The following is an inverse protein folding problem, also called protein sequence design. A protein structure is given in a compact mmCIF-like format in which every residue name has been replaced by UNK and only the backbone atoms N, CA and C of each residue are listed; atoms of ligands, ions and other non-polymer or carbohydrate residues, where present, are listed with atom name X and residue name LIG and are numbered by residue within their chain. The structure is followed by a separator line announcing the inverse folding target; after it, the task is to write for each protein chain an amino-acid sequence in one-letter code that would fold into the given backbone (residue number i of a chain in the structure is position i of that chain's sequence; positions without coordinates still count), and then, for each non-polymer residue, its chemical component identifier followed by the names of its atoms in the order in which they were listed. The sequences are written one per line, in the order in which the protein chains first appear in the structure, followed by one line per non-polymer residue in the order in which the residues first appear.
data_IF_003437858778
#
_entry.id   IF_003437858778
#
_cell.length_a   1.000
_cell.length_b   1.000
_cell.length_c   1.000
_cell.angle_alpha   90.00
_cell.angle_beta   90.00
_cell.angle_gamma   90.00
#
_symmetry.space_group_name_H-M   'P 1'
#
loop_
_entity.id
_entity.type
_entity.pdbx_description
1 polymer ?
#
# COMPACT_ATOMS: atom_id res chain seq x y z
N UNK A 1 -6.76 -27.65 14.71
CA UNK A 1 -7.22 -26.75 15.28
C UNK A 1 -6.51 -26.65 16.63
N UNK A 2 -6.02 -25.56 17.32
CA UNK A 2 -5.63 -25.13 18.66
C UNK A 2 -6.33 -26.09 19.95
N UNK A 3 -5.37 -26.41 20.95
CA UNK A 3 -6.54 -26.97 21.91
C UNK A 3 -6.96 -25.46 22.60
N UNK A 4 -7.87 -26.07 23.45
CA UNK A 4 -8.14 -24.44 24.32
C UNK A 4 -7.07 -24.59 25.69
N UNK A 5 -6.05 -25.23 26.18
CA UNK A 5 -5.08 -24.80 26.73
C UNK A 5 -3.83 -23.96 25.99
N UNK A 6 -3.58 -24.17 24.96
CA UNK A 6 -2.60 -23.58 23.61
C UNK A 6 -3.27 -22.27 23.65
N UNK A 7 -4.32 -22.10 23.42
CA UNK A 7 -5.41 -20.58 23.03
C UNK A 7 -5.02 -20.06 24.33
N UNK A 8 -5.16 -20.45 25.06
CA UNK A 8 -5.20 -20.01 26.83
C UNK A 8 -3.88 -19.28 26.74
N UNK A 9 -3.28 -20.21 27.05
CA UNK A 9 -1.13 -19.87 26.80
C UNK A 9 -0.72 -18.49 26.06
N UNK A 10 -1.25 -18.60 25.21
CA UNK A 10 -1.06 -17.10 23.58
C UNK A 10 -1.68 -16.28 23.98
N UNK A 11 -3.24 -16.13 24.35
CA UNK A 11 -3.51 -15.20 25.27
C UNK A 11 -2.71 -14.28 26.44
N UNK A 12 -2.88 -15.30 27.36
CA UNK A 12 -2.23 -14.83 28.75
C UNK A 12 -0.77 -14.16 28.59
N UNK A 13 -0.10 -14.56 27.20
CA UNK A 13 1.65 -14.37 27.23
C UNK A 13 1.75 -13.01 26.33
N UNK A 14 0.57 -13.00 25.08
CA UNK A 14 0.37 -12.03 24.08
C UNK A 14 0.63 -10.33 24.71
N UNK A 15 0.00 -9.67 25.95
CA UNK A 15 0.42 -8.67 26.52
C UNK A 15 1.93 -8.48 26.58
N UNK A 16 2.64 -9.61 26.93
CA UNK A 16 4.46 -9.55 27.76
C UNK A 16 4.59 -9.20 26.11
N UNK A 17 4.46 -9.96 24.70
CA UNK A 17 5.25 -10.19 23.34
C UNK A 17 4.61 -8.26 22.84
N UNK A 18 3.52 -7.84 23.68
CA UNK A 18 3.12 -6.27 22.85
C UNK A 18 4.04 -5.30 23.90
N UNK A 19 4.18 -5.76 24.87
CA UNK A 19 4.77 -4.42 26.36
C UNK A 19 6.73 -4.82 25.50
N UNK A 20 6.99 -6.17 25.09
CA UNK A 20 8.67 -6.05 24.43
C UNK A 20 8.55 -5.63 23.00
N UNK A 21 7.58 -5.84 22.28
CA UNK A 21 7.45 -6.40 20.69
C UNK A 21 8.57 -5.55 19.49
N UNK A 22 8.65 -4.00 20.60
CA UNK A 22 9.98 -3.23 19.48
C UNK A 22 11.19 -3.99 20.03
N UNK A 23 11.79 -4.84 20.96
CA UNK A 23 13.04 -5.13 21.53
C UNK A 23 12.70 -6.36 20.78
N UNK A 24 11.74 -7.31 21.01
CA UNK A 24 11.50 -8.62 20.02
C UNK A 24 11.50 -8.76 18.84
N UNK A 25 11.02 -7.03 17.91
CA UNK A 25 10.65 -7.46 16.43
C UNK A 25 12.30 -6.85 16.01
N UNK A 26 12.65 -6.22 16.64
CA UNK A 26 14.40 -5.63 15.94
C UNK A 26 15.53 -6.96 16.31
N UNK A 27 15.28 -7.27 17.34
CA UNK A 27 16.12 -8.83 17.72
C UNK A 27 16.20 -9.75 16.79
N UNK A 28 14.94 -10.32 16.29
CA UNK A 28 14.21 -11.13 15.01
C UNK A 28 14.78 -10.65 13.88
N UNK A 29 14.60 -9.62 13.44
CA UNK A 29 15.04 -9.08 12.29
C UNK A 29 17.02 -9.18 12.24
N UNK A 30 17.24 -8.85 13.33
CA UNK A 30 18.79 -8.62 13.12
C UNK A 30 19.34 -10.97 13.14
N UNK A 31 18.42 -11.67 13.69
CA UNK A 31 18.81 -12.82 13.57
C UNK A 31 18.48 -13.46 12.48
N UNK A 32 17.47 -13.07 12.12
CA UNK A 32 16.75 -13.39 10.31
C UNK A 32 18.07 -12.97 9.87
N UNK A 33 18.20 -12.08 9.57
CA UNK A 33 19.33 -11.36 8.58
C UNK A 33 20.84 -11.76 8.84
N UNK A 34 20.79 -12.21 10.19
CA UNK A 34 22.31 -12.47 10.11
C UNK A 34 22.75 -14.33 9.51
N UNK A 35 21.52 -14.84 9.38
CA UNK A 35 21.30 -16.48 9.22
C UNK A 35 20.74 -16.95 8.30
N UNK A 36 20.09 -15.66 7.08
CA UNK A 36 19.27 -15.68 6.02
C UNK A 36 19.42 -14.52 5.35
N UNK A 37 20.58 -13.80 5.32
CA UNK A 37 21.23 -12.70 4.30
C UNK A 37 20.38 -12.79 3.14
N UNK A 38 20.00 -13.31 2.72
CA UNK A 38 19.30 -13.74 1.22
C UNK A 38 17.93 -13.04 1.38
N UNK A 39 16.96 -13.12 2.53
CA UNK A 39 15.70 -12.31 2.78
C UNK A 39 16.18 -11.08 2.80
N UNK A 40 17.52 -10.24 2.77
CA UNK A 40 17.59 -8.76 2.34
C UNK A 40 17.15 -8.21 1.37
N UNK A 41 17.01 -8.98 0.25
CA UNK A 41 16.57 -8.51 -1.13
C UNK A 41 15.44 -8.64 -0.71
N UNK A 42 14.15 -9.24 -0.35
CA UNK A 42 12.80 -9.23 -0.05
C UNK A 42 12.46 -8.37 0.94
N UNK A 43 13.06 -8.08 1.96
CA UNK A 43 12.48 -7.08 3.11
C UNK A 43 13.41 -5.65 2.71
N UNK A 44 12.45 -4.35 3.22
CA UNK A 44 12.61 -3.61 2.57
C UNK A 44 12.97 -2.76 3.71
N UNK A 45 14.54 -2.35 3.49
CA UNK A 45 15.80 -2.04 4.63
C UNK A 45 15.51 -0.47 5.24
N UNK A 46 14.72 -0.12 4.13
CA UNK A 46 14.67 1.38 4.86
C UNK A 46 13.38 1.59 5.73
N UNK A 47 12.44 0.57 5.65
CA UNK A 47 11.65 0.22 6.64
C UNK A 47 11.92 -0.08 7.93
N UNK A 48 13.39 -1.26 7.87
CA UNK A 48 13.86 -1.76 8.82
C UNK A 48 14.44 -0.91 9.61
N UNK A 49 15.63 0.89 8.95
CA UNK A 49 15.83 1.36 9.76
C UNK A 49 14.61 2.45 10.32
N UNK A 50 13.53 2.63 10.34
CA UNK A 50 12.58 3.65 10.58
C UNK A 50 11.91 2.83 11.89
N UNK A 51 11.78 1.60 12.24
CA UNK A 51 11.28 0.98 13.35
C UNK A 51 9.56 0.62 12.79
N UNK A 52 9.21 1.31 11.87
CA UNK A 52 7.31 0.50 11.42
C UNK A 52 7.11 -0.58 11.31
N UNK A 53 8.16 -1.19 10.39
CA UNK A 53 8.05 -2.91 10.05
C UNK A 53 8.25 -3.50 11.75
N UNK A 54 8.40 -2.87 12.55
CA UNK A 54 9.23 -3.52 13.75
C UNK A 54 7.92 -3.81 14.59
N UNK A 55 7.18 -2.47 14.57
CA UNK A 55 5.41 -1.95 14.89
C UNK A 55 4.30 -2.89 14.13
N UNK A 56 4.75 -3.42 13.03
CA UNK A 56 3.66 -3.51 12.64
C UNK A 56 3.35 -4.98 12.60
N UNK A 57 4.66 -5.55 12.72
CA UNK A 57 4.92 -7.14 13.03
C UNK A 57 4.12 -7.69 14.50
N UNK A 58 5.13 -6.55 15.39
CA UNK A 58 4.34 -6.68 16.98
C UNK A 58 2.78 -6.70 17.07
N UNK A 59 2.11 -5.41 16.08
CA UNK A 59 0.86 -5.30 16.35
C UNK A 59 -0.01 -6.53 15.48
N UNK A 60 0.75 -7.14 14.58
CA UNK A 60 -0.07 -8.21 13.88
C UNK A 60 -0.47 -9.16 14.77
N UNK A 61 0.94 -9.76 14.94
CA UNK A 61 0.76 -11.01 16.18
C UNK A 61 0.10 -11.03 17.45
N UNK A 62 0.51 -9.60 18.05
CA UNK A 62 -0.51 -8.94 18.93
C UNK A 62 -2.13 -9.42 18.68
N UNK A 63 -2.27 -8.54 17.94
CA UNK A 63 -4.13 -8.72 17.46
C UNK A 63 -4.80 -9.89 17.24
N UNK A 64 -3.38 -11.34 16.09
CA UNK A 64 -4.00 -12.08 15.97
C UNK A 64 -4.18 -13.38 17.55
N UNK A 65 -3.06 -12.69 18.51
CA UNK A 65 -3.27 -13.47 19.88
C UNK A 65 -4.40 -13.16 20.35
N UNK A 66 -4.73 -11.91 20.61
CA UNK A 66 -5.88 -11.24 21.36
C UNK A 66 -7.64 -11.86 20.77
N UNK A 67 -7.54 -12.76 19.27
CA UNK A 67 -8.41 -12.95 18.55
C UNK A 67 -8.50 -14.22 18.25
N UNK A 68 -7.52 -15.24 18.53
CA UNK A 68 -7.16 -16.35 18.68
C UNK A 68 -8.14 -17.60 18.91
N UNK A 69 -9.16 -17.35 19.26
CA UNK A 69 -10.68 -17.85 19.32
C UNK A 69 -11.67 -18.37 18.30
N UNK A 70 -11.68 -16.54 17.43
CA UNK A 70 -12.36 -16.00 16.51
C UNK A 70 -11.30 -15.57 15.64
N UNK A 71 -10.36 -15.98 14.52
CA UNK A 71 -9.68 -15.43 13.64
C UNK A 71 -10.50 -15.24 12.52
N UNK A 72 -11.57 -15.04 12.41
CA UNK A 72 -12.47 -14.71 11.26
C UNK A 72 -12.63 -12.84 11.07
N UNK A 73 -12.52 -12.19 12.11
CA UNK A 73 -12.31 -11.02 12.95
C UNK A 73 -11.27 -10.04 12.19
N UNK A 74 -10.22 -10.81 11.88
CA UNK A 74 -8.77 -10.50 11.08
C UNK A 74 -8.94 -10.68 9.91
N UNK A 75 -10.13 -10.84 9.06
CA UNK A 75 -10.25 -11.12 7.86
C UNK A 75 -9.64 -10.15 6.62
N UNK A 76 -9.60 -9.20 6.96
CA UNK A 76 -9.76 -7.53 6.15
C UNK A 76 -8.01 -7.78 6.57
N UNK A 77 -7.67 -7.75 7.28
CA UNK A 77 -6.24 -7.60 7.70
C UNK A 77 -5.27 -8.43 7.19
N UNK A 78 -5.60 -9.95 7.18
CA UNK A 78 -4.99 -11.08 6.99
C UNK A 78 -5.22 -11.04 5.23
N UNK A 79 -6.28 -9.93 4.65
CA UNK A 79 -6.15 -9.75 3.44
C UNK A 79 -5.31 -9.40 2.61
N UNK A 80 -5.25 -7.99 3.18
CA UNK A 80 -4.28 -7.24 3.21
C UNK A 80 -2.84 -7.60 3.39
N UNK A 81 -2.20 -8.92 4.25
CA UNK A 81 -1.05 -9.26 4.56
C UNK A 81 -0.92 -10.07 3.16
N UNK A 82 -1.69 -10.63 2.51
CA UNK A 82 -1.85 -11.74 1.37
C UNK A 82 -1.11 -10.85 0.00
N UNK A 83 -2.03 -9.84 0.11
CA UNK A 83 -1.29 -9.19 -1.13
C UNK A 83 -0.17 -8.56 -0.98
N UNK A 84 0.43 -8.20 0.04
CA UNK A 84 1.16 -7.70 0.11
C UNK A 84 2.30 -8.68 -0.23
N UNK A 85 2.16 -9.62 0.44
CA UNK A 85 2.89 -10.59 0.44
C UNK A 85 2.83 -11.65 -1.44
N UNK A 86 1.95 -11.87 -1.67
CA UNK A 86 2.38 -12.08 -3.29
C UNK A 86 3.04 -10.83 -3.73
N UNK A 87 2.92 -9.89 -3.50
CA UNK A 87 3.67 -8.37 -4.49
C UNK A 87 4.75 -8.90 -4.23
N UNK A 88 5.31 -8.96 -3.20
CA UNK A 88 6.63 -8.98 -2.73
C UNK A 88 7.29 -10.79 -3.06
N UNK A 89 6.88 -11.81 -3.08
CA UNK A 89 7.06 -13.25 -3.73
C UNK A 89 7.37 -13.74 -3.10
N UNK A 90 6.69 -13.88 -1.71
CA UNK A 90 6.57 -15.01 -0.46
C UNK A 90 6.17 -15.87 -1.12
N UNK A 91 7.05 -16.96 -0.07
CA UNK A 91 6.81 -18.54 -0.87
C UNK A 91 6.89 -19.33 0.49
N UNK A 92 5.56 -20.58 0.25
CA UNK A 92 5.58 -21.18 1.42
C UNK A 92 7.34 -21.31 2.18
N UNK A 93 7.98 -22.01 1.48
CA UNK A 93 8.90 -21.76 2.13
C UNK A 93 9.66 -20.94 2.79
N UNK A 94 9.40 -19.73 2.68
CA UNK A 94 9.63 -18.22 3.69
C UNK A 94 9.14 -19.02 5.08
N UNK A 95 8.46 -19.69 5.64
CA UNK A 95 7.73 -19.53 6.48
C UNK A 95 8.23 -20.38 7.67
N UNK A 96 9.17 -21.32 7.18
CA UNK A 96 9.48 -22.10 8.21
C UNK A 96 10.78 -21.17 8.72
N UNK A 97 11.28 -20.31 7.68
CA UNK A 97 12.46 -19.88 8.53
C UNK A 97 11.82 -18.85 9.29
N UNK A 98 11.16 -17.85 8.58
CA UNK A 98 10.55 -16.79 9.53
C UNK A 98 10.23 -17.51 11.31
N UNK A 99 9.28 -18.79 10.93
CA UNK A 99 9.16 -19.24 12.83
C UNK A 99 10.43 -19.31 13.38
N UNK A 100 11.17 -20.15 12.45
CA UNK A 100 12.55 -20.48 13.43
C UNK A 100 12.74 -19.29 13.97
N UNK A 101 13.32 -18.66 13.24
CA UNK A 101 13.89 -16.73 13.90
C UNK A 101 13.15 -16.10 14.98
N UNK A 102 11.34 -16.36 15.01
CA UNK A 102 10.81 -15.79 15.72
C UNK A 102 10.71 -16.53 16.83
N UNK A 103 10.62 -17.46 16.84
CA UNK A 103 10.45 -18.50 18.17
C UNK A 103 11.70 -18.26 19.54
N UNK A 104 13.12 -18.58 18.55
CA UNK A 104 14.29 -18.19 19.09
C UNK A 104 14.27 -17.19 19.84
N UNK A 105 14.21 -16.05 19.15
CA UNK A 105 13.99 -14.75 19.44
C UNK A 105 13.02 -14.59 20.67
N UNK A 106 12.06 -15.04 20.34
CA UNK A 106 10.77 -15.45 22.04
C UNK A 106 11.76 -15.94 22.97
N UNK A 107 12.49 -16.88 22.93
CA UNK A 107 12.86 -17.93 23.66
C UNK A 107 13.90 -16.86 24.58
N UNK A 108 15.01 -16.25 23.50
CA UNK A 108 16.43 -14.87 23.67
C UNK A 108 16.05 -14.11 24.45
N UNK A 109 14.33 -13.51 23.91
CA UNK A 109 14.00 -11.93 25.27
C UNK A 109 13.32 -12.53 26.33
N UNK A 110 12.53 -13.76 26.11
CA UNK A 110 12.03 -13.74 27.83
C UNK A 110 12.58 -14.79 28.40
N UNK A 111 14.07 -15.30 28.14
CA UNK A 111 14.61 -16.22 28.84
C UNK A 111 14.01 -17.29 29.87
N UNK A 112 14.19 -17.05 31.11
CA UNK A 112 13.33 -18.45 31.99
C UNK A 112 11.95 -18.08 31.67
N UNK A 113 11.36 -16.83 31.34
CA UNK A 113 10.18 -16.88 31.19
C UNK A 113 9.75 -17.95 29.98
N UNK A 114 10.79 -18.03 28.93
CA UNK A 114 9.63 -19.29 27.89
C UNK A 114 9.89 -20.47 28.24
N UNK A 115 9.14 -21.04 29.03
CA UNK A 115 9.13 -22.14 29.66
C UNK A 115 9.18 -23.12 27.84
N UNK A 116 9.29 -24.18 27.89
CA UNK A 116 8.80 -25.29 26.12
C UNK A 116 7.55 -25.08 25.91
N UNK A 117 6.47 -25.20 27.15
CA UNK A 117 5.42 -25.35 26.94
C UNK A 117 4.65 -23.84 26.28
N UNK A 118 5.38 -23.01 26.64
CA UNK A 118 5.34 -21.32 26.16
C UNK A 118 5.39 -21.53 24.77
N UNK A 119 6.73 -22.13 24.27
CA UNK A 119 6.98 -21.57 23.18
C UNK A 119 6.66 -22.89 21.91
N UNK A 120 6.12 -24.19 22.72
CA UNK A 120 5.38 -25.07 21.60
C UNK A 120 3.82 -23.85 21.32
N UNK A 121 3.04 -23.39 22.67
CA UNK A 121 1.92 -22.78 22.15
C UNK A 121 2.10 -22.09 21.17
N UNK A 122 3.17 -21.05 21.14
CA UNK A 122 3.40 -20.22 20.28
C UNK A 122 3.69 -21.04 18.73
N UNK A 123 4.21 -21.53 18.53
CA UNK A 123 4.90 -22.25 17.60
C UNK A 123 3.43 -23.34 16.87
N UNK A 124 2.83 -23.51 18.05
CA UNK A 124 1.46 -24.18 17.39
C UNK A 124 0.32 -23.36 16.38
N UNK A 125 0.51 -21.56 17.30
CA UNK A 125 -0.16 -20.63 16.73
C UNK A 125 0.11 -19.99 15.72
N UNK A 126 1.56 -19.87 15.40
CA UNK A 126 1.96 -19.60 14.30
C UNK A 126 2.06 -20.33 12.98
N UNK A 127 2.31 -21.88 13.40
CA UNK A 127 1.70 -22.64 12.25
C UNK A 127 0.59 -22.40 11.72
N UNK A 128 -0.80 -22.54 12.70
CA UNK A 128 -1.89 -22.11 12.09
C UNK A 128 -2.42 -20.93 11.37
N UNK A 129 -1.57 -19.95 11.56
CA UNK A 129 -1.45 -18.58 10.79
C UNK A 129 -1.17 -19.14 9.59
N UNK A 130 0.45 -19.10 9.21
CA UNK A 130 1.21 -19.47 8.48
C UNK A 130 0.26 -20.47 7.56
N UNK A 131 -0.37 -21.48 7.68
CA UNK A 131 -1.06 -21.99 7.11
C UNK A 131 -1.79 -21.41 5.95
N UNK A 132 -2.92 -20.68 7.23
CA UNK A 132 -3.66 -19.97 6.35
C UNK A 132 -3.36 -18.73 5.46
N UNK A 133 -2.15 -18.63 6.16
CA UNK A 133 -1.31 -16.99 4.73
C UNK A 133 -1.13 -18.27 3.47
N UNK A 134 -0.47 -19.07 3.95
CA UNK A 134 0.19 -19.64 2.43
C UNK A 134 -1.35 -20.58 1.76
N UNK A 135 -2.12 -20.82 2.37
CA UNK A 135 -3.48 -21.25 1.19
C UNK A 135 -4.05 -19.68 0.27
N UNK A 136 -4.16 -18.70 1.18
CA UNK A 136 -4.56 -17.76 0.31
C UNK A 136 -3.84 -16.81 -0.57
N UNK A 137 -2.01 -17.15 -0.33
CA UNK A 137 -1.50 -16.78 -1.37
C UNK A 137 -1.49 -17.46 -2.48
N UNK A 138 -1.49 -18.95 -1.78
CA UNK A 138 -1.59 -19.46 -2.97
C UNK A 138 -2.33 -19.19 -4.29
N UNK A 139 -3.60 -19.36 -3.49
CA UNK A 139 -5.28 -19.00 -4.47
C UNK A 139 -4.85 -17.83 -5.24
N UNK A 140 -4.17 -16.19 -4.93
CA UNK A 140 -3.76 -15.33 -5.40
C UNK A 140 -2.65 -15.71 -6.49
N UNK A 141 -1.84 -16.58 -6.32
CA UNK A 141 -1.01 -16.44 -7.39
C UNK A 141 -1.46 -17.62 -8.14
N UNK A 142 -2.37 -18.07 -8.16
CA UNK A 142 -3.27 -19.10 -8.91
C UNK A 142 -3.99 -17.84 -10.11
N UNK A 143 -4.83 -17.14 -9.38
CA UNK A 143 -5.75 -16.46 -10.04
C UNK A 143 -4.67 -14.82 -10.66
N UNK A 144 -3.13 -14.87 -10.27
CA UNK A 144 -2.80 -14.02 -11.16
C UNK A 144 -2.21 -14.58 -12.38
N UNK A 145 -2.07 -16.13 -12.44
CA UNK A 145 -1.12 -16.91 -13.31
C UNK A 145 -1.90 -16.88 -14.21
N UNK A 146 -3.36 -17.28 -13.94
CA UNK A 146 -4.26 -17.63 -14.72
C UNK A 146 -4.98 -16.20 -15.49
N UNK A 147 -5.27 -15.16 -15.05
CA UNK A 147 -5.16 -14.04 -16.12
C UNK A 147 -4.49 -13.94 -17.31
N UNK A 148 -4.95 -13.77 -18.93
CA UNK A 148 -4.24 -13.36 -20.13
C UNK A 148 -3.16 -12.09 -19.63
N UNK A 149 -1.93 -12.37 -20.11
CA UNK A 149 -0.94 -11.89 -19.52
C UNK A 149 -0.48 -12.03 -18.64
N UNK A 150 -0.90 -12.94 -17.16
CA UNK A 150 -0.40 -12.73 -15.63
C UNK A 150 0.31 -13.60 -15.86
N UNK A 151 1.42 -13.33 -14.16
CA UNK A 151 2.37 -13.96 -14.16
C UNK A 151 2.39 -14.42 -12.34
N UNK A 152 3.32 -15.05 -12.19
CA UNK A 152 3.68 -15.12 -10.50
C UNK A 152 5.32 -14.69 -10.53
N UNK A 153 5.28 -14.35 -9.15
CA UNK A 153 6.83 -13.73 -9.26
C UNK A 153 7.23 -12.47 -10.01
N UNK A 154 8.22 -12.27 -10.32
CA UNK A 154 9.04 -11.23 -10.89
C UNK A 154 8.99 -11.27 -12.12
N UNK A 155 8.65 -10.45 -13.18
CA UNK A 155 8.98 -10.23 -14.91
C UNK A 155 9.53 -8.91 -15.36
N UNK A 156 10.20 -9.46 -16.52
CA UNK A 156 10.83 -8.30 -16.55
C UNK A 156 10.06 -7.08 -17.23
N UNK A 157 9.69 -5.96 -17.30
CA UNK A 157 9.39 -4.82 -17.83
C UNK A 157 10.58 -3.92 -18.24
N UNK A 158 10.04 -2.93 -19.51
CA UNK A 158 10.76 -2.01 -20.06
C UNK A 158 10.26 -1.01 -19.88
N UNK A 159 10.71 0.10 -19.53
CA UNK A 159 10.44 1.58 -19.41
C UNK A 159 10.26 2.15 -21.09
N UNK A 160 8.89 2.44 -21.63
CA UNK A 160 8.54 2.64 -22.84
C UNK A 160 8.19 4.17 -22.83
N UNK A 161 8.35 5.07 -21.49
CA UNK A 161 7.73 6.17 -21.32
C UNK A 161 8.30 6.57 -19.77
N UNK A 162 8.99 7.82 -19.81
CA UNK A 162 8.95 8.47 -18.61
C UNK A 162 8.76 10.47 -18.57
N UNK A 163 7.98 10.80 -17.97
CA UNK A 163 7.70 11.76 -18.04
C UNK A 163 7.48 12.19 -16.80
N UNK A 164 7.43 13.83 -15.91
CA UNK A 164 7.61 14.70 -15.26
C UNK A 164 6.29 14.65 -15.57
N UNK A 165 5.33 14.63 -14.01
CA UNK A 165 4.29 15.13 -13.88
C UNK A 165 4.14 16.18 -12.77
N UNK A 166 5.32 16.67 -11.95
CA UNK A 166 5.72 17.69 -11.20
C UNK A 166 6.61 17.83 -11.05
N UNK A 167 7.54 18.95 -10.17
CA UNK A 167 8.62 18.88 -9.66
C UNK A 167 8.99 17.36 -8.96
N UNK A 168 8.29 17.09 -8.36
CA UNK A 168 8.34 15.93 -7.40
C UNK A 168 7.86 14.80 -8.03
N UNK A 169 7.12 14.48 -9.13
CA UNK A 169 6.58 13.15 -9.30
C UNK A 169 6.90 12.58 -10.73
N UNK A 170 6.99 11.44 -11.04
CA UNK A 170 7.29 11.28 -12.41
C UNK A 170 6.99 9.86 -12.97
N UNK A 171 5.98 9.26 -13.65
CA UNK A 171 5.58 8.52 -14.44
C UNK A 171 6.25 7.86 -15.19
N UNK A 172 6.16 6.64 -15.29
CA UNK A 172 6.66 5.54 -15.79
C UNK A 172 5.42 4.39 -16.37
N UNK A 173 6.00 4.41 -17.69
CA UNK A 173 4.85 3.65 -18.43
C UNK A 173 5.54 2.36 -19.24
N UNK A 174 5.92 1.16 -18.30
CA UNK A 174 5.89 -0.15 -18.30
C UNK A 174 5.71 -0.96 -19.48
N UNK A 175 6.12 -1.52 -19.97
CA UNK A 175 5.74 -2.78 -21.15
C UNK A 175 6.76 -4.33 -20.99
N UNK A 176 5.64 -5.09 -20.99
CA UNK A 176 6.82 -6.22 -20.69
C UNK A 176 7.89 -6.52 -21.67
N UNK A 177 8.86 -6.91 -21.33
CA UNK A 177 10.22 -6.60 -21.90
C UNK A 177 10.04 -8.19 -23.04
N UNK A 178 9.47 -9.39 -22.60
CA UNK A 178 9.00 -10.09 -23.43
C UNK A 178 7.96 -9.83 -24.65
N UNK A 179 7.47 -8.79 -24.66
CA UNK A 179 6.54 -8.29 -25.96
C UNK A 179 5.17 -8.88 -25.76
N UNK A 180 4.88 -9.72 -24.58
CA UNK A 180 3.82 -10.35 -23.99
C UNK A 180 2.71 -8.91 -24.07
N UNK A 181 1.25 -9.77 -23.22
CA UNK A 181 0.23 -8.81 -22.90
C UNK A 181 0.52 -8.33 -21.10
N UNK A 182 -0.27 -7.52 -20.89
CA UNK A 182 -0.18 -6.76 -19.36
C UNK A 182 -1.89 -7.01 -19.05
N UNK A 183 -1.77 -8.09 -18.03
CA UNK A 183 -2.87 -8.36 -17.53
C UNK A 183 -3.92 -7.45 -16.77
N UNK A 184 -5.46 -7.87 -16.76
CA UNK A 184 -6.51 -6.62 -16.56
C UNK A 184 -6.43 -6.83 -14.85
N UNK A 185 -6.16 -5.42 -14.23
CA UNK A 185 -6.53 -5.30 -12.69
C UNK A 185 -7.44 -4.54 -12.38
N UNK A 186 -7.63 -4.27 -11.14
CA UNK A 186 -8.67 -3.45 -10.89
C UNK A 186 -8.40 -2.26 -10.02
N UNK A 187 -9.39 -0.79 -10.98
CA UNK A 187 -8.61 0.29 -10.56
C UNK A 187 -8.46 0.75 -9.06
N UNK A 188 -7.37 1.06 -8.32
CA UNK A 188 -7.05 1.12 -7.37
C UNK A 188 -5.76 -0.14 -6.82
N UNK A 189 -5.25 -0.42 -7.48
CA UNK A 189 -4.30 -1.71 -7.07
C UNK A 189 -3.04 -0.87 -7.53
N UNK A 190 -2.14 -1.94 -7.13
CA UNK A 190 -0.87 -1.60 -7.03
C UNK A 190 -0.05 -2.85 -7.76
N UNK A 191 1.04 -2.38 -8.33
CA UNK A 191 2.52 -3.60 -8.41
C UNK A 191 3.74 -3.06 -7.79
N UNK A 192 4.60 -4.23 -7.15
CA UNK A 192 5.36 -4.27 -6.78
C UNK A 192 6.57 -4.05 -8.12
N UNK A 193 7.55 -3.17 -7.75
CA UNK A 193 8.65 -2.76 -8.59
C UNK A 193 9.94 -3.59 -7.74
N UNK A 194 11.09 -3.88 -8.37
CA UNK A 194 12.47 -3.92 -7.68
C UNK A 194 13.58 -3.67 -8.72
N UNK A 195 14.62 -2.61 -7.88
CA UNK A 195 15.51 -2.25 -8.51
C UNK A 195 16.52 -2.67 -8.00
N UNK A 196 18.08 -3.04 -8.42
CA UNK A 196 19.20 -2.85 -8.00
C UNK A 196 19.40 -1.45 -6.96
N UNK A 197 19.97 -1.10 -5.95
CA UNK A 197 20.56 -0.28 -5.26
C UNK A 197 21.83 -0.63 -4.73
N UNK A 198 22.99 0.27 -5.53
CA UNK A 198 24.15 0.08 -5.15
C UNK A 198 24.94 0.31 -3.99
N UNK A 199 23.81 1.07 -3.42
CA UNK A 199 25.00 1.65 -2.22
C UNK A 199 24.58 0.53 -1.28
N UNK A 200 23.78 -0.34 -1.49
CA UNK A 200 22.99 -1.82 -0.31
C UNK A 200 24.29 -3.10 -0.77
N UNK A 201 23.90 -3.34 -2.47
CA UNK A 201 24.75 -4.18 -2.79
C UNK A 201 23.45 -5.37 -2.91
N UNK A 202 22.02 -4.44 -2.84
CA UNK A 202 21.28 -5.55 -2.64
C UNK A 202 19.58 -4.89 -4.16
N UNK A 203 18.88 -6.08 -4.31
CA UNK A 203 17.96 -5.58 -4.76
C UNK A 203 16.53 -5.31 -3.31
N UNK A 204 15.74 -4.25 -4.15
CA UNK A 204 14.78 -3.43 -3.33
C UNK A 204 13.75 -3.01 -3.89
N UNK A 205 12.35 -3.82 -3.15
CA UNK A 205 10.93 -3.74 -3.71
C UNK A 205 10.23 -3.16 -2.92
N UNK A 206 9.43 -1.87 -3.76
CA UNK A 206 8.42 -1.07 -3.46
C UNK A 206 7.30 -1.22 -4.01
N UNK A 207 6.33 -1.00 -3.37
CA UNK A 207 4.40 -1.02 -3.93
C UNK A 207 4.58 0.63 -4.39
N UNK A 208 3.85 0.82 -5.79
CA UNK A 208 3.13 1.71 -6.70
C UNK A 208 2.21 1.37 -6.82
N UNK A 209 0.76 1.99 -6.65
CA UNK A 209 -0.29 2.27 -7.38
C UNK A 209 -0.16 2.28 -8.67
N UNK A 210 -0.81 1.50 -9.29
CA UNK A 210 -0.98 1.53 -11.02
C UNK A 210 -1.55 2.69 -11.14
N UNK A 211 -1.46 3.95 -12.10
CA UNK A 211 -1.75 5.33 -12.00
C UNK A 211 -2.72 5.42 -13.15
N UNK A 212 -3.17 4.22 -14.19
CA UNK A 212 -4.02 4.82 -15.04
C UNK A 212 -5.20 3.68 -14.89
N UNK A 213 -5.98 3.55 -16.11
CA UNK A 213 -7.03 2.74 -15.86
C UNK A 213 -6.76 1.56 -17.04
N UNK A 214 -7.40 0.19 -15.93
CA UNK A 214 -6.91 -0.91 -16.69
C UNK A 214 -7.36 -1.25 -18.52
N UNK A 215 -6.77 -2.30 -18.85
CA UNK A 215 -7.33 -2.76 -20.01
C UNK A 215 -5.62 -1.68 -21.02
N UNK A 216 -4.98 -1.61 -20.75
CA UNK A 216 -4.45 -0.53 -21.90
C UNK A 216 -2.89 -1.58 -21.75
N UNK A 217 -2.52 -1.71 -23.23
CA UNK A 217 -0.93 -2.46 -23.30
C UNK A 217 0.06 -2.43 -22.27
N UNK A 218 0.11 -1.24 -21.52
CA UNK A 218 1.13 -1.03 -20.96
C UNK A 218 0.65 -0.54 -19.48
N UNK A 219 1.03 -1.19 -18.50
CA UNK A 219 1.48 0.00 -16.12
C UNK A 219 2.00 0.76 -16.69
N UNK A 220 1.32 2.09 -15.85
CA UNK A 220 1.56 3.07 -15.73
C UNK A 220 2.18 3.58 -14.35
N UNK A 221 2.93 3.58 -13.45
CA UNK A 221 3.19 4.04 -11.99
C UNK A 221 3.91 5.11 -12.28
N UNK A 222 3.27 6.12 -11.14
CA UNK A 222 3.92 7.44 -11.00
C UNK A 222 4.44 7.79 -9.49
N UNK A 223 5.76 8.15 -9.63
CA UNK A 223 6.40 7.46 -8.39
C UNK A 223 7.06 9.08 -7.87
N UNK A 224 7.11 9.48 -6.57
CA UNK A 224 7.61 10.86 -6.09
C UNK A 224 8.68 10.19 -5.75
N UNK A 225 9.72 11.13 -5.99
CA UNK A 225 10.85 11.17 -4.89
C UNK A 225 10.89 11.66 -3.60
N UNK A 226 11.64 11.44 -3.07
CA UNK A 226 11.76 10.93 -1.63
C UNK A 226 12.85 11.47 -1.28
N UNK A 227 13.34 12.59 -1.26
CA UNK A 227 14.46 13.82 -1.20
C UNK A 227 15.30 13.20 0.01
N UNK A 228 14.57 12.80 1.20
CA UNK A 228 15.04 13.10 2.25
C UNK A 228 14.68 14.85 3.26
N UNK A 229 15.36 14.80 4.30
CA UNK A 229 15.16 16.02 5.28
C UNK A 229 15.03 15.67 6.16
N UNK A 230 14.55 16.63 6.97
CA UNK A 230 14.58 17.03 8.43
C UNK A 230 13.26 15.66 8.95
N UNK A 231 12.35 14.69 7.89
CA UNK A 231 12.20 13.32 8.61
C UNK A 231 12.55 12.46 8.05
N UNK A 232 13.90 12.39 7.90
CA UNK A 232 14.35 11.13 7.71
C UNK A 232 15.59 11.28 5.87
N UNK A 233 16.23 10.24 6.20
CA UNK A 233 17.24 9.87 5.19
C UNK A 233 16.21 9.99 3.64
N UNK A 234 16.76 10.10 2.26
CA UNK A 234 16.61 9.80 1.18
C UNK A 234 15.75 8.60 1.04
N UNK A 235 14.77 8.70 0.11
CA UNK A 235 14.21 7.02 -0.29
C UNK A 235 14.44 6.62 -1.50
N UNK A 236 15.76 5.03 -1.09
CA UNK A 236 16.92 4.63 -2.20
C UNK A 236 15.94 4.29 -3.30
N UNK A 237 15.07 3.65 -3.37
CA UNK A 237 14.17 2.93 -4.68
C UNK A 237 13.77 4.58 -5.29
N UNK A 238 12.55 5.43 -4.89
CA UNK A 238 12.46 6.52 -6.11
C UNK A 238 13.52 6.93 -6.39
N UNK A 239 14.46 7.60 -5.52
CA UNK A 239 15.63 8.28 -6.23
C UNK A 239 16.18 7.44 -7.45
N UNK A 240 16.28 6.11 -7.15
CA UNK A 240 17.09 5.60 -8.59
C UNK A 240 16.10 4.99 -9.19
N UNK A 241 15.08 5.35 -9.30
CA UNK A 241 13.65 5.42 -10.00
C UNK A 241 14.14 6.71 -11.17
N UNK A 242 13.86 7.98 -10.06
CA UNK A 242 14.11 9.14 -10.87
C UNK A 242 15.75 9.41 -11.71
N UNK A 243 16.29 9.07 -10.68
CA UNK A 243 18.18 9.34 -11.28
C UNK A 243 18.30 8.14 -12.32
N UNK A 244 18.06 6.80 -12.44
CA UNK A 244 19.38 5.94 -12.82
C UNK A 244 18.46 4.94 -14.24
N UNK A 245 16.44 5.19 -13.48
CA UNK A 245 16.11 4.89 -14.94
C UNK A 245 15.52 5.58 -15.95
N UNK A 246 16.34 5.36 -17.13
CA UNK A 246 15.56 5.88 -18.50
C UNK A 246 14.80 5.29 -19.30
N UNK A 247 14.35 5.89 -20.20
CA UNK A 247 13.60 4.99 -21.15
C UNK A 247 14.95 4.03 -22.03
N UNK A 248 14.02 2.81 -21.93
CA UNK A 248 14.61 1.94 -22.32
C UNK A 248 15.24 1.11 -21.40
N UNK A 249 15.54 1.23 -20.54
CA UNK A 249 16.35 0.78 -19.24
C UNK A 249 14.72 -0.51 -18.42
N UNK A 250 15.35 -1.43 -18.19
CA UNK A 250 14.72 -2.61 -17.85
C UNK A 250 14.32 -2.48 -15.91
N UNK A 251 13.12 -3.09 -15.32
CA UNK A 251 13.13 -3.74 -14.21
C UNK A 251 12.11 -4.48 -13.58
N UNK A 252 12.24 -4.92 -12.17
CA UNK A 252 11.19 -6.20 -12.13
C UNK A 252 9.97 -5.95 -11.68
N UNK A 253 9.19 -6.58 -12.21
CA UNK A 253 7.79 -5.83 -11.79
C UNK A 253 6.66 -7.27 -11.16
N UNK A 254 6.32 -7.19 -10.41
CA UNK A 254 5.23 -8.16 -9.50
C UNK A 254 3.75 -8.30 -10.40
N UNK A 255 3.21 -9.31 -10.17
CA UNK A 255 1.99 -9.25 -10.71
C UNK A 255 1.00 -8.00 -9.88
N UNK A 256 -0.22 -7.59 -10.29
CA UNK A 256 -1.12 -6.12 -9.86
C UNK A 256 -1.38 -6.87 -8.59
N UNK A 257 -1.50 -6.45 -7.21
CA UNK A 257 -2.35 -6.66 -6.15
C UNK A 257 -3.08 -5.57 -5.25
N UNK A 258 -3.73 -5.77 -4.27
CA UNK A 258 -4.15 -4.93 -3.11
C UNK A 258 -5.67 -4.95 -3.50
N UNK A 259 -6.14 -4.78 -2.01
CA UNK A 259 -7.98 -5.01 -2.15
C UNK A 259 -8.34 -3.51 -1.99
N UNK A 260 -7.50 -2.55 -2.08
CA UNK A 260 -8.12 -1.23 -2.40
C UNK A 260 -8.59 -1.20 -3.83
N UNK A 261 -9.41 -0.78 -4.17
CA UNK A 261 -10.47 -1.13 -5.64
C UNK A 261 -11.53 -0.29 -5.95
N UNK A 262 -11.90 0.61 -6.87
CA UNK A 262 -13.31 1.05 -7.33
C UNK A 262 -13.64 -0.61 -6.95
N UNK A 263 -15.54 -0.32 -6.35
CA UNK A 263 -15.87 -1.63 -6.50
C UNK A 263 -17.06 -1.55 -7.77
N UNK A 264 -16.90 -1.96 -8.67
CA UNK A 264 -17.56 -2.22 -9.87
C UNK A 264 -18.69 -2.63 -9.99
N UNK A 265 -19.71 -3.11 -8.89
CA UNK A 265 -20.54 -4.05 -8.41
C UNK A 265 -21.86 -3.03 -7.96
N UNK A 266 -21.15 -1.89 -7.83
CA UNK A 266 -22.04 -0.37 -7.07
C UNK A 266 -22.41 0.95 -7.93
N UNK A 267 -23.38 1.02 -8.20
CA UNK A 267 -23.96 2.10 -8.62
C UNK A 267 -23.78 3.76 -7.79
N UNK A 268 -23.30 3.46 -6.30
CA UNK A 268 -23.35 4.47 -5.95
C UNK A 268 -21.91 5.71 -6.40
N UNK A 269 -22.43 7.02 -6.10
CA UNK A 269 -21.81 8.66 -6.35
C UNK A 269 -20.23 7.77 -6.16
N UNK A 270 -19.07 8.50 -6.56
CA UNK A 270 -17.37 8.43 -5.89
C UNK A 270 -17.24 9.19 -5.28
N UNK A 271 -16.43 9.23 -4.40
CA UNK A 271 -15.75 10.66 -3.98
C UNK A 271 -14.22 9.86 -3.70
N UNK A 272 -13.33 10.68 -4.67
CA UNK A 272 -11.91 9.96 -5.07
C UNK A 272 -11.01 11.28 -3.76
N UNK A 273 -10.55 11.07 -2.45
CA UNK A 273 -9.81 11.79 -1.76
C UNK A 273 -8.48 11.86 -1.45
N UNK A 274 -7.89 12.61 -1.97
CA UNK A 274 -6.13 12.48 -2.09
C UNK A 274 -5.07 13.33 -1.30
N UNK A 275 -4.16 12.83 -1.10
CA UNK A 275 -2.90 14.03 -0.56
C UNK A 275 -1.97 13.76 -1.45
N UNK A 276 -1.38 14.45 -1.90
CA UNK A 276 -0.06 14.83 -2.56
C UNK A 276 -0.15 13.14 -3.81
N UNK A 277 1.17 12.29 -3.20
CA UNK A 277 1.34 11.52 -4.26
C UNK A 277 -0.02 10.19 -4.15
N UNK A 278 -0.91 10.45 -3.31
CA UNK A 278 -1.57 9.93 -2.67
C UNK A 278 -3.18 9.69 -3.78
N UNK A 279 -2.81 10.68 -5.13
CA UNK A 279 -3.76 10.32 -6.46
C UNK A 279 -3.50 10.11 -6.88
N UNK A 280 -2.46 9.04 -6.90
CA UNK A 280 -1.92 7.48 -8.08
C UNK A 280 -3.44 6.68 -8.25
N UNK A 281 -3.54 6.39 -7.24
CA UNK A 281 -5.27 5.31 -7.01
C UNK A 281 -6.08 5.92 -7.58
N UNK A 282 -6.50 7.31 -7.27
CA UNK A 282 -7.88 8.10 -7.57
C UNK A 282 -7.69 8.13 -9.41
N UNK A 283 -6.58 8.78 -10.26
CA UNK A 283 -6.24 8.72 -11.13
C UNK A 283 -6.49 7.59 -11.78
N UNK A 284 -6.11 6.53 -11.62
CA UNK A 284 -6.77 5.09 -11.81
C UNK A 284 -7.76 4.77 -12.05
N UNK A 285 -8.71 5.03 -10.68
CA UNK A 285 -10.07 5.25 -10.90
C UNK A 285 -11.05 6.13 -11.90
N UNK A 286 -10.54 7.37 -11.71
CA UNK A 286 -11.28 8.26 -12.54
C UNK A 286 -10.88 7.85 -13.62
N UNK A 287 -9.56 7.54 -14.39
CA UNK A 287 -9.27 6.99 -16.13
C UNK A 287 -10.38 5.97 -15.97
N UNK A 288 -10.49 4.90 -15.43
CA UNK A 288 -11.43 4.19 -15.44
C UNK A 288 -12.86 4.53 -16.19
N UNK A 289 -13.21 4.42 -14.97
CA UNK A 289 -14.82 5.55 -15.11
C UNK A 289 -15.26 6.36 -16.51
N UNK A 290 -13.79 7.22 -16.87
CA UNK A 290 -14.59 7.65 -17.48
C UNK A 290 -14.03 6.97 -19.15
N UNK A 291 -13.53 6.19 -19.37
CA UNK A 291 -13.00 5.03 -20.38
C UNK A 291 -13.95 4.19 -20.48
N UNK A 292 -15.15 3.76 -19.50
CA UNK A 292 -16.42 3.20 -19.86
C UNK A 292 -17.45 3.63 -19.83
N UNK A 293 -17.43 5.12 -19.52
CA UNK A 293 -18.54 6.02 -19.73
C UNK A 293 -19.60 5.86 -18.60
N UNK A 294 -18.91 5.62 -17.45
CA UNK A 294 -19.33 5.68 -16.18
C UNK A 294 -20.58 6.80 -15.62
N UNK A 295 -21.42 6.67 -15.34
CA UNK A 295 -22.43 7.89 -15.59
C UNK A 295 -22.48 8.18 -13.85
N UNK A 296 -21.84 7.64 -13.05
CA UNK A 296 -21.82 7.73 -11.66
C UNK A 296 -21.60 9.07 -11.48
N UNK A 297 -21.78 9.94 -10.41
CA UNK A 297 -21.18 11.01 -10.13
C UNK A 297 -19.85 10.89 -9.63
N UNK A 298 -19.12 11.83 -9.51
CA UNK A 298 -17.91 11.69 -9.23
C UNK A 298 -17.17 13.12 -9.27
N UNK A 299 -16.71 13.09 -7.47
CA UNK A 299 -16.05 14.02 -7.23
C UNK A 299 -14.92 13.32 -6.19
N UNK A 300 -13.73 14.49 -7.52
CA UNK A 300 -12.67 14.42 -7.12
C UNK A 300 -11.56 15.61 -6.34
N UNK A 301 -11.31 15.34 -5.05
CA UNK A 301 -10.55 16.13 -4.11
C UNK A 301 -9.37 16.04 -4.12
N UNK A 302 -8.35 16.97 -3.82
CA UNK A 302 -7.13 16.84 -4.00
C UNK A 302 -6.25 17.83 -3.04
N UNK A 303 -5.16 17.47 -2.27
CA UNK A 303 -4.71 18.41 -0.91
C UNK A 303 -3.41 18.12 -1.89
N UNK A 304 -2.50 18.88 -2.03
CA UNK A 304 -0.73 19.21 -2.06
C UNK A 304 -0.39 20.36 -1.50
N UNK A 305 1.24 20.54 -1.52
CA UNK A 305 1.49 21.76 -1.52
C UNK A 305 1.48 23.35 -2.02
N UNK A 306 1.72 22.99 -3.68
CA UNK A 306 1.61 23.87 -4.07
C UNK A 306 1.59 23.51 -5.60
N UNK A 307 1.51 24.72 -6.91
CA UNK A 307 1.25 24.07 -8.26
C UNK A 307 2.69 23.04 -8.60
N UNK A 308 3.64 23.54 -7.87
CA UNK A 308 5.10 23.03 -8.37
C UNK A 308 4.97 21.34 -8.06
N UNK A 309 4.17 20.75 -7.10
CA UNK A 309 4.32 20.01 -6.53
C UNK A 309 3.05 18.81 -7.56
N UNK A 310 1.74 19.90 -7.58
CA UNK A 310 0.57 19.37 -8.19
C UNK A 310 0.26 18.23 -9.69
N UNK A 311 0.63 16.65 -9.47
CA UNK A 311 1.25 15.89 -10.61
C UNK A 311 -0.50 15.96 -10.80
N UNK A 312 -0.65 15.54 -12.50
CA UNK A 312 -1.51 14.82 -13.47
C UNK A 312 -2.63 16.11 -13.28
N UNK A 313 -1.97 17.64 -13.14
CA UNK A 313 -3.22 18.66 -12.81
C UNK A 313 -4.16 18.67 -14.48
N UNK A 314 -3.24 19.19 -15.03
CA UNK A 314 -3.86 19.31 -16.89
C UNK A 314 -4.62 18.00 -17.16
N UNK A 315 -4.41 17.00 -17.03
CA UNK A 315 -5.40 15.71 -16.95
C UNK A 315 -6.79 15.46 -16.44
N UNK A 316 -6.61 15.84 -15.29
CA UNK A 316 -7.82 16.10 -14.30
C UNK A 316 -8.76 17.01 -14.93
N UNK A 317 -7.86 18.50 -15.17
CA UNK A 317 -8.90 19.41 -15.62
C UNK A 317 -9.63 19.44 -16.79
N UNK A 318 -8.65 18.83 -17.54
CA UNK A 318 -9.33 17.94 -19.13
C UNK A 318 -10.37 17.13 -19.27
N UNK A 319 -9.99 16.03 -17.96
CA UNK A 319 -11.77 15.54 -17.49
C UNK A 319 -12.80 16.20 -17.06
N UNK A 320 -12.23 16.82 -16.17
CA UNK A 320 -13.79 17.88 -15.36
C UNK A 320 -14.44 18.83 -17.10
N UNK A 321 -13.64 19.23 -17.36
CA UNK A 321 -13.95 20.21 -18.65
C UNK A 321 -14.51 18.96 -19.94
N UNK A 322 -14.75 17.95 -19.89
CA UNK A 322 -15.24 17.52 -20.92
C UNK A 322 -16.56 16.37 -20.86
N UNK A 323 -16.67 16.25 -18.88
CA UNK A 323 -17.12 15.13 -18.21
C UNK A 323 -18.19 16.20 -17.37
N UNK A 324 -19.83 15.82 -17.75
CA UNK A 324 -20.31 16.99 -16.88
C UNK A 324 -20.73 16.17 -15.66
N UNK A 325 -20.82 14.79 -15.35
CA UNK A 325 -20.83 14.26 -14.07
C UNK A 325 -19.68 13.68 -12.94
N UNK A 326 -18.41 14.58 -13.27
CA UNK A 326 -17.33 15.18 -12.63
C UNK A 326 -17.14 16.01 -12.44
N UNK A 327 -16.54 16.39 -11.10
CA UNK A 327 -16.05 17.63 -10.50
C UNK A 327 -14.80 17.53 -9.59
N UNK A 328 -14.29 18.77 -9.62
CA UNK A 328 -13.06 18.89 -8.58
C UNK A 328 -13.10 19.93 -7.64
N UNK A 329 -12.23 19.27 -6.83
CA UNK A 329 -11.81 20.64 -5.65
C UNK A 329 -10.47 20.50 -5.40
N UNK A 330 -9.64 21.86 -5.62
CA UNK A 330 -8.11 21.21 -5.29
C UNK A 330 -7.61 22.34 -3.96
N UNK A 331 -6.77 21.73 -3.21
CA UNK A 331 -6.79 22.29 -2.21
C UNK A 331 -5.02 22.99 -1.76
N UNK A 332 -4.60 24.18 -2.12
CA UNK A 332 -3.01 24.17 -2.20
C UNK A 332 -2.81 24.95 -0.88
N UNK A 333 -1.79 24.17 0.36
CA UNK A 333 -1.45 25.06 1.23
C UNK A 333 -0.60 26.00 1.11
N UNK A 334 0.38 26.33 -0.21
CA UNK A 334 1.25 27.97 -0.62
C UNK A 334 0.52 28.06 -1.85
N UNK A 335 0.16 29.40 -1.52
CA UNK A 335 -0.23 29.84 -3.11
C UNK A 335 0.60 31.06 -3.15
N UNK A 336 1.48 30.83 -4.48
CA UNK A 336 2.23 31.91 -4.94
C UNK A 336 1.65 32.83 -5.70
N UNK A 337 2.44 33.81 -6.16
CA UNK A 337 1.66 35.07 -6.71
C UNK A 337 1.46 34.92 -7.96
N UNK A 338 2.19 33.92 -8.65
CA UNK A 338 1.40 33.21 -10.09
C UNK A 338 0.28 32.29 -10.05
N UNK A 339 -0.22 31.99 -8.97
CA UNK A 339 -1.34 30.77 -8.66
C UNK A 339 -3.03 31.48 -9.04
N UNK A 340 -3.54 30.61 -9.59
CA UNK A 340 -4.95 31.69 -10.19
C UNK A 340 -6.04 30.83 -9.58
N UNK A 341 -6.95 31.27 -8.15
CA UNK A 341 -7.97 30.61 -8.26
C UNK A 341 -8.93 30.08 -9.18
N UNK A 342 -10.16 28.67 -9.14
CA UNK A 342 -10.46 28.59 -9.66
C UNK A 342 -10.50 27.59 -11.10
N UNK A 343 -8.66 27.75 -11.13
CA UNK A 343 -7.98 27.28 -12.31
C UNK A 343 -7.10 26.55 -11.96
N UNK A 344 -5.97 27.08 -10.94
CA UNK A 344 -4.98 26.21 -11.03
C UNK A 344 -4.90 25.61 -9.39
N UNK A 345 -6.25 26.18 -8.49
CA UNK A 345 -6.78 25.72 -6.88
C UNK A 345 -8.01 26.09 -6.69
N UNK A 346 -8.67 25.45 -6.16
CA UNK A 346 -10.42 25.42 -5.42
C UNK A 346 -9.82 26.66 -4.43
N UNK A 347 -9.56 25.86 -3.85
CA UNK A 347 -9.17 26.87 -1.81
C UNK A 347 -7.59 26.78 -1.52
N UNK A 348 -7.32 27.74 -1.10
CA UNK A 348 -6.08 27.76 0.28
C UNK A 348 -6.17 27.02 1.60
N UNK A 349 -4.86 26.51 1.78
CA UNK A 349 -4.59 25.56 2.89
C UNK A 349 -4.61 24.16 2.73
N UNK A 350 -5.21 23.39 3.46
CA UNK A 350 -4.87 21.77 3.65
C UNK A 350 -6.47 21.65 3.46
N UNK A 351 -6.76 20.01 2.99
CA UNK A 351 -8.05 19.77 2.92
C UNK A 351 -8.71 19.77 3.78
N UNK A 352 -10.63 20.76 3.92
CA UNK A 352 -11.31 20.85 4.76
C UNK A 352 -12.38 20.31 4.22
N UNK A 353 -12.77 19.35 4.35
CA UNK A 353 -14.70 18.59 3.76
C UNK A 353 -15.13 19.38 4.64
N UNK A 354 -15.50 20.24 5.47
CA UNK A 354 -16.54 21.03 6.51
C UNK A 354 -16.73 22.15 5.26
N UNK A 355 -15.53 22.67 5.13
CA UNK A 355 -15.61 23.84 4.10
C UNK A 355 -16.07 23.97 2.73
N UNK A 356 -16.47 22.60 2.03
CA UNK A 356 -16.84 22.20 1.39
C UNK A 356 -18.17 21.01 1.49
N UNK A 357 -18.52 20.67 2.45
CA UNK A 357 -19.74 19.92 3.20
C UNK A 357 -20.66 19.76 1.75
N UNK A 358 -21.35 20.61 1.01
CA UNK A 358 -22.27 20.09 0.18
C UNK A 358 -21.41 19.64 -1.59
N UNK A 359 -20.05 19.80 -1.74
CA UNK A 359 -19.34 19.04 -2.36
C UNK A 359 -19.06 18.09 -2.40
N UNK A 360 -18.75 18.05 -1.11
CA UNK A 360 -17.54 16.63 -0.75
C UNK A 360 -18.31 15.52 -0.48
N UNK A 361 -19.55 16.07 0.14
CA UNK A 361 -20.94 14.79 0.82
C UNK A 361 -21.93 14.91 0.35
N UNK A 362 -21.53 13.81 -0.41
CA UNK A 362 -22.70 13.20 -1.91
C UNK A 362 -23.10 11.65 -1.39
N UNK A 363 -24.80 12.10 -0.82
CA UNK A 363 -25.46 10.80 -0.60
C UNK A 363 -25.20 9.73 -1.06
N UNK A 364 -25.32 8.53 -0.23
CA UNK A 364 -24.83 7.36 -0.55
C UNK A 364 -23.90 7.31 -1.84
N UNK A 365 -22.31 7.58 -1.33
CA UNK A 365 -21.42 8.15 -2.00
C UNK A 365 -20.34 6.82 -1.48
N UNK A 366 -19.68 6.36 -2.10
CA UNK A 366 -18.43 5.39 -2.11
C UNK A 366 -17.27 5.83 -1.74
N UNK A 367 -16.53 6.84 -0.64
CA UNK A 367 -14.87 7.60 -0.66
C UNK A 367 -13.84 6.73 0.02
N UNK A 368 -13.10 7.24 -1.22
CA UNK A 368 -11.78 6.41 -1.83
C UNK A 368 -10.59 7.14 -1.62
N UNK A 369 -9.95 6.81 -0.06
CA UNK A 369 -9.30 7.75 0.33
C UNK A 369 -7.77 7.17 0.35
N UNK A 370 -6.89 8.19 -0.04
CA UNK A 370 -4.87 8.15 0.08
C UNK A 370 -4.16 9.06 0.69
N UNK A 371 -3.54 9.01 1.16
CA UNK A 371 -2.22 10.13 1.59
C UNK A 371 -1.14 10.00 2.10
N UNK A 372 -0.99 11.17 2.73
CA UNK A 372 -0.03 10.90 4.48
C UNK A 372 -0.62 10.72 5.37
N UNK A 373 -0.45 10.18 6.56
CA UNK A 373 -1.17 8.70 7.52
C UNK A 373 -1.93 10.24 8.27
N UNK A 374 -1.08 11.44 8.46
CA UNK A 374 -1.56 12.58 9.35
C UNK A 374 -2.99 13.05 8.52
N UNK A 375 -3.09 12.91 6.97
CA UNK A 375 -4.03 13.36 6.36
C UNK A 375 -5.15 12.14 6.37
N UNK A 376 -4.53 11.24 5.64
CA UNK A 376 -5.58 9.83 6.03
C UNK A 376 -6.43 10.13 7.57
N UNK A 377 -6.02 10.10 8.18
CA UNK A 377 -6.88 10.46 9.61
C UNK A 377 -7.89 11.09 9.79
N UNK A 378 -7.11 12.79 9.66
CA UNK A 378 -8.19 13.83 9.68
C UNK A 378 -8.79 13.71 8.93
N UNK A 379 -9.15 12.59 7.88
CA UNK A 379 -10.07 13.41 6.77
C UNK A 379 -11.24 12.12 6.96
N UNK A 380 -10.50 11.42 7.21
CA UNK A 380 -11.59 10.06 8.09
C UNK A 380 -12.16 10.51 9.42
N UNK A 381 -11.62 10.68 10.02
CA UNK A 381 -12.40 11.58 11.09
C UNK A 381 -13.52 12.77 10.81
N UNK A 382 -13.07 13.27 9.70
CA UNK A 382 -13.87 13.82 9.68
C UNK A 382 -15.54 13.85 8.33
N UNK A 383 -15.24 12.25 7.51
CA UNK A 383 -15.87 12.31 7.21
C UNK A 383 -17.08 11.13 7.87
N UNK A 384 -16.44 10.52 9.05
CA UNK A 384 -17.26 9.79 10.06
C UNK A 384 -18.17 10.97 11.00
N UNK A 385 -17.32 12.18 11.11
CA UNK A 385 -18.40 13.20 11.68
C UNK A 385 -19.20 13.86 11.13
N UNK A 386 -18.92 13.69 9.87
CA UNK A 386 -19.65 14.61 8.98
C UNK A 386 -21.25 13.04 8.54
N UNK A 387 -21.14 12.16 9.07
CA UNK A 387 -22.05 11.30 9.33
C UNK A 387 -22.04 10.28 7.78
N UNK A 388 -20.76 10.10 7.38
CA UNK A 388 -20.86 8.78 6.39
C UNK A 388 -20.58 7.67 6.94
N UNK A 389 -20.94 6.61 6.62
CA UNK A 389 -20.98 5.24 7.49
C UNK A 389 -19.86 4.73 7.32
N UNK A 390 -19.40 4.15 8.19
CA UNK A 390 -17.27 3.97 8.22
C UNK A 390 -17.68 2.57 6.89
N UNK A 391 -18.46 1.86 6.54
CA UNK A 391 -18.26 0.79 5.50
C UNK A 391 -18.29 1.24 3.79
N UNK A 392 -18.52 2.59 3.58
CA UNK A 392 -18.33 3.52 2.52
C UNK A 392 -17.07 3.92 2.32
N UNK A 393 -16.04 3.95 3.25
CA UNK A 393 -14.89 4.70 3.70
C UNK A 393 -13.56 4.03 2.94
N UNK A 394 -13.26 3.77 2.19
CA UNK A 394 -11.90 2.41 1.49
C UNK A 394 -10.85 3.77 1.61
N UNK A 395 -9.74 3.11 2.17
CA UNK A 395 -8.82 3.81 2.52
C UNK A 395 -7.40 2.87 2.50
N UNK A 396 -6.56 3.65 1.67
CA UNK A 396 -5.23 2.76 1.26
C UNK A 396 -3.68 3.84 2.21
N UNK A 397 -3.11 2.91 2.91
CA UNK A 397 -1.89 3.72 3.31
C UNK A 397 -0.72 3.18 2.62
N UNK A 398 0.38 4.12 2.37
CA UNK A 398 1.41 4.05 1.63
C UNK A 398 2.68 3.67 2.56
N UNK A 399 2.90 2.39 3.52
CA UNK A 399 3.75 2.31 4.17
C UNK A 399 3.75 0.85 4.41
N UNK A 400 4.25 0.41 6.03
CA UNK A 400 4.82 -1.28 6.16
C UNK A 400 3.62 -2.10 5.94
N UNK A 401 2.13 -1.40 5.91
CA UNK A 401 1.27 -2.65 5.69
C UNK A 401 0.02 -2.94 7.02
N UNK A 402 0.53 -2.06 7.98
CA UNK A 402 -0.12 -1.95 9.20
C UNK A 402 -1.67 -1.07 8.75
N UNK A 403 -2.68 -1.79 9.53
CA UNK A 403 -3.92 -1.26 9.27
C UNK A 403 -4.14 0.27 9.49
N UNK A 404 -5.03 1.44 8.36
CA UNK A 404 -4.93 2.39 8.00
C UNK A 404 -5.70 3.27 10.29
N UNK A 405 -5.00 3.93 10.72
CA UNK A 405 -5.96 4.27 11.70
C UNK A 405 -6.83 4.70 11.61
#
# INVERSE_FOLDING_TARGET
MLSPQIRAMVKTTAPVLKTHGVALTRHFYARMFQHNPELKHVFNQGHQAGGEQQQALAGAVAAYAEHIDDPSVLAPVVTRIVHKHVSLGIRPEHYPIVGKHLLASIREVLGEAATDALVDAWAAAYGQLADMLIAEEARLYRDSAAKPGGWTGWRAFRVVGKQPESAEITSFYLAPADGGAVPAYLPGQYVSVRVYVPELGLMQPRQYSLSDAPGQDRLRISVKREAGGAHGPAGRVSNALHERLEEGGVLDVAPPQGDFHLRQDSAAPVVLLSGGVGLTPMVSILNHLVATDDPRQIRFVHGCRSQAVHAMKDHVNAIVASRGNVRKAVFYEEVGGGDRPGRDYDHHGRVDLRAIRDEAIVPDADYYLCGPSGFMRAQRETLLALGVAPDRIHAEAFGSGGAPA
#
